data_IF_507079095172
#
_entry.id   IF_507079095172
#
_cell.length_a   1.000
_cell.length_b   1.000
_cell.length_c   1.000
_cell.angle_alpha   90.00
_cell.angle_beta   90.00
_cell.angle_gamma   90.00
#
_symmetry.space_group_name_H-M   'P 1'
#
loop_
_entity.id
_entity.type
_entity.pdbx_description
1 polymer ?
#
# COMPACT_ATOMS: atom_id res chain seq x y z
N UNK A 1 -12.76 -12.39 17.56
CA UNK A 1 -12.84 -13.94 17.56
C UNK A 1 -14.50 -14.84 17.16
N UNK A 2 -15.38 -14.50 18.24
CA UNK A 2 -16.68 -15.47 18.34
C UNK A 2 -17.90 -14.20 17.22
N UNK A 3 -17.43 -13.25 17.48
CA UNK A 3 -18.48 -12.24 16.54
C UNK A 3 -18.07 -12.09 14.89
N UNK A 4 -16.40 -11.89 14.54
CA UNK A 4 -16.30 -12.49 13.45
C UNK A 4 -16.51 -13.69 12.68
N UNK A 5 -16.21 -14.58 13.58
CA UNK A 5 -16.36 -16.16 12.61
C UNK A 5 -18.34 -16.11 12.08
N UNK A 6 -19.20 -15.66 13.35
CA UNK A 6 -20.60 -15.65 12.61
C UNK A 6 -20.68 -14.75 11.17
N UNK A 7 -20.34 -13.42 11.05
CA UNK A 7 -20.38 -12.74 10.34
C UNK A 7 -19.44 -13.41 8.68
N UNK A 8 -18.76 -13.67 8.99
CA UNK A 8 -17.81 -14.70 7.88
C UNK A 8 -18.82 -15.39 7.93
N UNK A 9 -19.31 -16.03 8.36
CA UNK A 9 -19.88 -17.62 7.95
C UNK A 9 -21.39 -16.99 7.64
N UNK A 10 -22.10 -15.68 7.61
CA UNK A 10 -23.33 -15.27 7.12
C UNK A 10 -23.39 -14.25 6.25
N UNK A 11 -21.96 -13.96 5.43
CA UNK A 11 -22.34 -12.70 4.64
C UNK A 11 -20.58 -12.81 4.54
N UNK A 12 -19.96 -13.65 3.41
CA UNK A 12 -18.60 -13.97 3.29
C UNK A 12 -18.64 -12.83 2.43
N UNK A 13 -18.77 -12.28 1.12
CA UNK A 13 -18.86 -11.43 0.22
C UNK A 13 -18.60 -9.93 1.04
N UNK A 14 -19.32 -9.64 2.14
CA UNK A 14 -19.05 -8.30 2.58
C UNK A 14 -17.95 -8.32 3.06
N UNK A 15 -17.06 -9.39 4.11
CA UNK A 15 -16.38 -9.44 4.82
C UNK A 15 -15.05 -9.94 3.73
N UNK A 16 -14.76 -10.09 2.32
CA UNK A 16 -13.83 -9.91 1.53
C UNK A 16 -14.05 -8.48 0.82
N UNK A 17 -15.09 -8.20 0.60
CA UNK A 17 -14.83 -6.50 0.31
C UNK A 17 -14.03 -5.46 1.11
N UNK A 18 -14.45 -5.47 2.76
CA UNK A 18 -13.70 -5.14 3.66
C UNK A 18 -12.17 -5.55 3.63
N UNK A 19 -12.13 -6.54 3.69
CA UNK A 19 -10.79 -6.86 4.03
C UNK A 19 -10.06 -6.07 2.41
N UNK A 20 -10.29 -6.44 1.37
CA UNK A 20 -9.97 -5.85 0.26
C UNK A 20 -9.81 -4.68 0.40
N UNK A 21 -10.89 -3.79 0.56
CA UNK A 21 -10.81 -2.19 0.70
C UNK A 21 -9.29 -2.17 1.93
N UNK A 22 -9.46 -2.76 3.20
CA UNK A 22 -8.43 -2.54 4.17
C UNK A 22 -7.06 -2.62 3.77
N UNK A 23 -6.77 -3.53 2.73
CA UNK A 23 -5.30 -3.66 2.02
C UNK A 23 -4.93 -3.21 1.16
N UNK A 24 -5.81 -2.64 0.40
CA UNK A 24 -5.19 -1.78 -0.69
C UNK A 24 -5.29 -0.16 0.07
N UNK A 25 -6.12 0.36 1.45
CA UNK A 25 -5.92 1.41 1.95
C UNK A 25 -4.42 1.08 2.30
N UNK A 26 -3.99 0.14 2.84
CA UNK A 26 -2.43 -0.19 3.80
C UNK A 26 -1.62 0.38 2.87
N UNK A 27 -1.50 -0.38 1.36
CA UNK A 27 -1.02 -0.24 0.12
C UNK A 27 -0.68 1.53 -0.16
N UNK A 28 -1.87 2.07 -0.26
CA UNK A 28 -2.01 3.33 -0.22
C UNK A 28 -1.49 4.01 0.58
N UNK A 29 -1.76 3.93 1.83
CA UNK A 29 -1.01 4.84 3.20
C UNK A 29 0.45 4.78 3.48
N UNK A 30 0.91 3.32 3.15
CA UNK A 30 2.34 2.96 2.82
C UNK A 30 3.07 4.31 1.41
N UNK A 31 2.63 3.51 0.95
CA UNK A 31 2.54 4.27 -0.48
C UNK A 31 3.01 5.92 -0.46
N UNK A 32 1.66 6.95 0.07
CA UNK A 32 2.13 8.20 0.33
C UNK A 32 2.99 8.34 0.94
N UNK A 33 3.01 8.00 2.18
CA UNK A 33 4.25 8.23 2.86
C UNK A 33 5.69 8.12 2.07
N UNK A 34 5.83 6.84 1.50
CA UNK A 34 7.50 6.69 0.69
C UNK A 34 7.40 7.94 0.14
N UNK A 35 6.34 8.41 -0.46
CA UNK A 35 6.44 9.89 -1.20
C UNK A 35 6.84 10.89 -0.55
N UNK A 36 5.99 10.85 0.75
CA UNK A 36 6.30 12.38 1.44
C UNK A 36 7.74 12.37 2.21
N UNK A 37 8.48 11.08 1.83
CA UNK A 37 9.19 11.20 2.65
C UNK A 37 10.63 11.50 1.08
N UNK A 38 10.63 10.49 -0.03
CA UNK A 38 11.14 11.25 -1.20
C UNK A 38 11.31 12.64 -1.78
N UNK A 39 10.10 13.08 -1.52
CA UNK A 39 9.86 14.63 -1.79
C UNK A 39 10.98 15.55 -0.36
N UNK A 40 10.67 14.67 0.59
CA UNK A 40 11.97 15.40 1.54
C UNK A 40 13.61 15.38 0.95
N UNK A 41 13.94 14.50 0.54
CA UNK A 41 14.90 13.92 0.25
C UNK A 41 15.63 14.23 -1.19
N UNK A 42 14.62 14.78 -1.85
CA UNK A 42 14.85 15.86 -2.95
C UNK A 42 15.06 16.90 -2.92
N UNK A 43 14.36 17.62 -2.08
CA UNK A 43 14.42 19.07 -1.43
C UNK A 43 15.78 19.48 -0.73
N UNK A 44 16.08 18.45 -0.02
CA UNK A 44 17.68 18.04 0.56
C UNK A 44 18.75 18.29 -0.55
N UNK A 45 18.48 16.94 -1.50
CA UNK A 45 19.57 17.06 -2.64
C UNK A 45 19.72 18.32 -3.82
N UNK A 46 18.10 19.49 -3.74
CA UNK A 46 18.52 20.04 -4.41
C UNK A 46 19.11 21.77 -3.89
N UNK A 47 19.06 21.60 -2.29
CA UNK A 47 19.35 22.34 -1.58
C UNK A 47 20.96 22.39 -1.65
N UNK A 48 21.39 20.75 -1.47
CA UNK A 48 23.07 20.81 -1.56
C UNK A 48 23.27 21.21 -2.85
N UNK A 49 22.72 20.66 -4.09
CA UNK A 49 22.99 21.10 -5.22
C UNK A 49 23.22 22.38 -5.63
N UNK A 50 22.17 23.51 -5.31
CA UNK A 50 21.98 24.99 -5.46
C UNK A 50 23.70 25.48 -4.26
N UNK A 51 24.46 24.51 -3.55
CA UNK A 51 25.51 25.63 -3.10
C UNK A 51 26.51 26.03 -4.11
N UNK A 52 27.13 27.59 -3.55
CA UNK A 52 27.96 28.22 -4.46
C UNK A 52 29.37 26.75 -4.55
N UNK A 53 29.97 26.49 -5.84
CA UNK A 53 30.85 26.12 -6.43
C UNK A 53 32.32 26.46 -6.33
N UNK A 54 32.35 27.53 -5.23
CA UNK A 54 32.97 28.36 -6.20
C UNK A 54 34.78 27.77 -5.60
N UNK A 55 36.17 28.44 -6.82
CA UNK A 55 37.00 27.62 -6.73
C UNK A 55 37.73 27.92 -5.03
N UNK A 56 37.72 28.90 -4.62
CA UNK A 56 38.17 29.81 -3.27
C UNK A 56 36.84 28.41 -1.92
N UNK A 57 38.17 27.55 -0.85
CA UNK A 57 37.22 27.46 -0.05
C UNK A 57 36.11 28.44 0.80
N UNK A 58 35.20 27.99 0.95
CA UNK A 58 34.12 28.83 1.95
C UNK A 58 33.76 28.14 3.16
N UNK A 59 34.30 28.29 4.47
CA UNK A 59 33.59 27.76 5.54
C UNK A 59 32.49 27.63 5.80
N UNK A 60 31.51 28.58 5.67
CA UNK A 60 30.18 28.34 5.84
C UNK A 60 29.22 28.08 5.00
N UNK A 61 29.54 27.96 3.20
CA UNK A 61 28.82 26.87 2.31
C UNK A 61 29.18 25.36 2.47
N UNK A 62 30.61 25.27 2.96
CA UNK A 62 30.78 23.94 3.66
C UNK A 62 30.20 23.51 4.92
N UNK A 63 29.99 23.95 5.67
CA UNK A 63 28.84 24.19 6.96
C UNK A 63 27.62 23.86 6.43
N UNK A 64 27.31 24.75 6.03
CA UNK A 64 25.84 24.43 5.80
C UNK A 64 25.74 23.36 4.80
N UNK A 65 26.40 22.78 3.62
CA UNK A 65 26.45 21.11 2.99
C UNK A 65 26.27 20.24 4.16
N UNK A 66 27.43 20.28 5.32
CA UNK A 66 27.41 19.14 6.35
C UNK A 66 25.65 19.11 6.83
N UNK A 67 25.40 20.18 7.27
CA UNK A 67 24.08 20.64 7.91
C UNK A 67 23.44 19.75 6.80
N UNK A 68 22.65 19.82 6.00
CA UNK A 68 21.97 19.46 5.10
C UNK A 68 22.34 17.68 4.79
N UNK A 69 23.47 17.37 4.54
CA UNK A 69 23.77 15.86 4.85
C UNK A 69 23.51 15.18 6.02
N UNK A 70 23.35 16.19 6.92
CA UNK A 70 23.25 15.47 8.13
C UNK A 70 21.75 15.08 8.16
N UNK A 71 20.86 16.18 7.83
CA UNK A 71 19.44 16.19 8.03
C UNK A 71 19.17 15.20 6.92
N UNK A 72 19.76 14.73 5.73
CA UNK A 72 19.58 13.82 4.88
C UNK A 72 19.42 12.25 4.93
N UNK A 73 20.43 12.37 5.98
CA UNK A 73 20.78 11.12 7.09
C UNK A 73 20.23 10.83 7.84
N UNK A 74 19.88 12.20 8.82
CA UNK A 74 18.50 12.17 10.07
C UNK A 74 17.19 10.89 8.87
N UNK A 75 16.62 12.01 8.02
CA UNK A 75 15.64 11.38 7.10
C UNK A 75 15.75 9.51 6.86
N UNK A 76 16.82 9.52 6.54
CA UNK A 76 16.77 7.85 5.70
C UNK A 76 16.71 6.76 6.88
N UNK A 77 17.02 7.58 8.37
CA UNK A 77 17.22 6.83 9.44
C UNK A 77 15.48 6.64 9.52
N UNK A 78 14.93 7.99 9.59
CA UNK A 78 13.34 7.41 10.29
C UNK A 78 12.94 7.14 8.98
N UNK A 79 13.30 7.15 7.55
CA UNK A 79 12.65 5.88 6.67
C UNK A 79 12.55 4.66 6.99
N UNK A 80 13.44 4.56 7.60
CA UNK A 80 14.16 2.51 7.83
C UNK A 80 13.61 2.25 9.87
N UNK A 81 13.35 3.63 10.31
CA UNK A 81 12.94 3.00 11.64
C UNK A 81 10.95 3.29 11.17
N UNK A 82 10.83 3.68 10.42
CA UNK A 82 8.64 3.89 10.26
C UNK A 82 8.80 2.83 9.44
N UNK A 83 9.15 2.39 8.10
CA UNK A 83 9.21 1.81 7.03
C UNK A 83 9.63 0.33 6.97
N UNK A 84 10.76 0.24 7.59
CA UNK A 84 11.79 -0.88 7.20
C UNK A 84 12.72 -0.63 6.52
N UNK A 85 13.30 -1.81 5.97
CA UNK A 85 14.41 -1.40 4.84
C UNK A 85 13.52 -1.49 3.60
N UNK A 86 14.84 -1.57 2.70
CA UNK A 86 14.55 -1.31 1.69
C UNK A 86 13.40 -3.08 0.96
N UNK A 87 14.23 -4.02 1.81
CA UNK A 87 13.73 -5.11 1.27
C UNK A 87 12.51 -5.83 2.14
N UNK A 88 12.50 -5.21 3.64
CA UNK A 88 11.11 -5.65 4.01
C UNK A 88 10.14 -4.87 3.61
N UNK A 89 9.93 -3.39 2.91
CA UNK A 89 8.77 -3.12 2.52
C UNK A 89 8.73 -3.59 0.87
N UNK A 90 9.42 -4.16 0.29
CA UNK A 90 9.48 -4.53 -0.92
C UNK A 90 8.65 -6.06 -0.58
N UNK A 91 9.46 -7.06 0.13
CA UNK A 91 8.76 -8.39 0.64
C UNK A 91 7.06 -8.01 1.13
N UNK A 92 6.76 -6.76 2.04
CA UNK A 92 5.39 -6.48 2.36
C UNK A 92 4.72 -6.40 0.91
N UNK A 93 5.20 -5.65 0.08
CA UNK A 93 4.68 -4.73 -0.77
C UNK A 93 3.62 -6.25 -1.68
N UNK A 94 4.49 -6.76 -2.30
CA UNK A 94 4.52 -8.19 -2.98
C UNK A 94 3.41 -9.20 -2.08
N UNK A 95 3.91 -9.37 -0.47
CA UNK A 95 2.73 -9.98 0.07
C UNK A 95 1.52 -9.11 0.32
N UNK A 96 1.04 -8.07 0.53
CA UNK A 96 -0.24 -7.72 0.39
C UNK A 96 -0.95 -7.67 -1.46
N UNK A 97 -0.05 -7.70 -2.14
CA UNK A 97 -0.48 -7.69 -3.60
C UNK A 97 -0.58 -9.04 -4.22
N UNK A 98 -0.43 -10.05 -3.42
CA UNK A 98 -0.66 -11.36 -3.52
C UNK A 98 -2.14 -12.18 -2.80
N UNK A 99 -1.84 -11.11 -1.70
CA UNK A 99 -3.41 -10.90 -0.69
C UNK A 99 -4.50 -10.45 -1.20
N UNK A 100 -4.46 -9.40 -2.12
CA UNK A 100 -5.27 -8.85 -2.76
C UNK A 100 -6.16 -9.27 -3.96
N UNK A 101 -5.27 -9.97 -4.76
CA UNK A 101 -5.41 -11.32 -5.86
C UNK A 101 -5.73 -12.08 -5.13
N UNK A 102 -5.61 -12.96 -4.39
CA UNK A 102 -6.45 -14.24 -3.78
C UNK A 102 -7.78 -14.09 -3.32
N UNK A 103 -8.05 -12.80 -2.69
CA UNK A 103 -9.34 -12.16 -1.99
C UNK A 103 -9.93 -11.71 -3.71
N UNK A 104 -9.75 -10.97 -4.35
CA UNK A 104 -10.59 -10.68 -5.62
C UNK A 104 -10.87 -12.28 -6.70
N UNK A 105 -9.91 -12.98 -6.54
CA UNK A 105 -10.09 -14.58 -6.67
C UNK A 105 -11.40 -14.98 -5.96
N UNK A 106 -11.52 -15.50 -4.90
CA UNK A 106 -12.35 -15.30 -3.76
C UNK A 106 -14.00 -14.81 -4.43
N UNK A 107 -13.72 -13.42 -4.36
CA UNK A 107 -14.94 -12.94 -4.93
C UNK A 107 -15.45 -13.04 -6.12
N UNK A 108 -14.80 -13.57 -6.87
CA UNK A 108 -14.90 -13.55 -8.25
C UNK A 108 -15.86 -14.86 -8.10
N UNK A 109 -15.08 -16.38 -7.59
CA UNK A 109 -15.78 -17.28 -7.59
C UNK A 109 -17.08 -17.15 -6.61
N UNK A 110 -17.36 -16.44 -6.34
CA UNK A 110 -18.59 -15.94 -5.58
C UNK A 110 -19.80 -15.90 -6.39
N UNK A 111 -19.43 -14.95 -6.88
CA UNK A 111 -20.51 -14.29 -7.63
C UNK A 111 -20.56 -15.20 -8.68
N UNK A 112 -19.79 -15.75 -9.51
CA UNK A 112 -20.02 -17.14 -10.67
C UNK A 112 -21.11 -17.84 -10.08
N UNK A 113 -20.71 -19.09 -8.52
CA UNK A 113 -21.92 -19.49 -7.88
C UNK A 113 -23.09 -18.98 -7.94
N UNK A 114 -23.32 -17.43 -7.48
CA UNK A 114 -24.42 -17.01 -7.50
C UNK A 114 -25.11 -16.81 -8.74
N UNK A 115 -24.41 -16.13 -9.62
CA UNK A 115 -25.25 -16.29 -11.09
C UNK A 115 -25.32 -17.92 -11.36
N UNK A 116 -24.86 -18.86 -11.20
CA UNK A 116 -25.27 -20.32 -11.48
C UNK A 116 -26.42 -20.66 -10.92
N UNK A 117 -26.62 -20.43 -9.53
CA UNK A 117 -27.58 -20.51 -8.48
C UNK A 117 -29.02 -19.60 -9.41
N UNK A 118 -28.88 -18.16 -9.44
CA UNK A 118 -29.99 -17.85 -9.91
C UNK A 118 -30.42 -18.03 -11.29
N UNK A 119 -29.33 -18.60 -11.97
CA UNK A 119 -29.95 -19.31 -13.49
C UNK A 119 -31.11 -20.45 -13.20
N UNK A 120 -30.17 -21.66 -12.35
CA UNK A 120 -30.91 -22.35 -12.15
C UNK A 120 -32.66 -22.16 -11.65
N UNK A 121 -32.49 -21.30 -10.51
CA UNK A 121 -33.93 -21.22 -10.61
C UNK A 121 -34.65 -20.81 -11.41
N UNK A 122 -34.37 -19.80 -11.87
CA UNK A 122 -34.89 -19.39 -13.03
C UNK A 122 -35.47 -20.48 -14.35
N UNK A 123 -34.39 -21.29 -14.48
CA UNK A 123 -35.15 -22.09 -15.57
C UNK A 123 -36.14 -23.21 -14.85
N UNK A 124 -36.02 -23.33 -13.65
CA UNK A 124 -37.15 -24.26 -12.27
C UNK A 124 -38.13 -23.54 -12.24
N UNK A 125 -37.98 -22.28 -12.67
CA UNK A 125 -39.59 -21.49 -12.67
C UNK A 125 -39.93 -21.27 -13.44
N UNK A 126 -39.22 -21.11 -15.03
CA UNK A 126 -39.88 -21.66 -16.30
C UNK A 126 -40.27 -22.50 -16.61
N UNK A 127 -39.90 -23.98 -15.59
CA UNK A 127 -40.38 -25.21 -16.06
C UNK A 127 -41.62 -25.32 -15.23
N UNK A 128 -42.24 -24.92 -14.34
CA UNK A 128 -43.50 -24.68 -13.81
C UNK A 128 -44.44 -23.92 -14.62
N UNK A 129 -43.97 -22.97 -15.51
CA UNK A 129 -44.59 -22.07 -16.21
C UNK A 129 -45.53 -22.91 -17.50
N UNK A 130 -44.89 -23.63 -17.67
CA UNK A 130 -45.34 -24.33 -18.73
C UNK A 130 -45.85 -25.52 -18.73
#
# INVERSE_FOLDING_TARGET
MFVENILNSRFPEYWLARYRSALLHDIESEQKQREWYSKQLEALADQIGGLPLNDNYDLQTELNRRQLEYEAQRVRGMIEENLGSVEQVAQRQEARLQRVRLVEGEMQRMQQLHLEQVSAVTQELQRYRC
#
